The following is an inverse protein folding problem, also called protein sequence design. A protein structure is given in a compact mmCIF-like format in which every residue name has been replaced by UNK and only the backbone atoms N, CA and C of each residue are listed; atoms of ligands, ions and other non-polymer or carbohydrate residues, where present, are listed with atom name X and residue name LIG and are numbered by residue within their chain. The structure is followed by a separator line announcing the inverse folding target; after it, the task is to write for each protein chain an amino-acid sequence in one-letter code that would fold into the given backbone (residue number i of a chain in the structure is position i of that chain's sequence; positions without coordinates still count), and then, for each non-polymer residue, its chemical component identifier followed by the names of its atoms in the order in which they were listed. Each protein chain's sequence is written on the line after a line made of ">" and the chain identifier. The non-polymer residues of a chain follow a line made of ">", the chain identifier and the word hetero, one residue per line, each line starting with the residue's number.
data_IF_180352642321
#
_entry.id   IF_180352642321
#
_cell.length_a   1.000
_cell.length_b   1.000
_cell.length_c   1.000
_cell.angle_alpha   90.00
_cell.angle_beta   90.00
_cell.angle_gamma   90.00
#
_symmetry.space_group_name_H-M   'P 1'
#
loop_
_entity.id
_entity.type
_entity.pdbx_description
1 polymer ?
#
# COMPACT_ATOMS: atom_id res chain seq x y z
N UNK A 1 -3.06 -13.75 12.21
CA UNK A 1 -1.71 -13.98 11.89
C UNK A 1 -1.56 -12.80 11.96
N UNK A 2 -0.55 -12.55 13.21
CA UNK A 2 -0.80 -11.29 14.00
C UNK A 2 0.67 -10.78 13.48
N UNK A 3 1.56 -11.27 12.74
CA UNK A 3 2.65 -11.12 12.39
C UNK A 3 3.20 -11.55 10.73
N UNK A 4 2.95 -10.56 9.52
CA UNK A 4 3.48 -10.41 8.26
C UNK A 4 4.95 -10.44 7.94
N UNK A 5 5.52 -11.09 7.84
CA UNK A 5 7.11 -11.52 7.04
C UNK A 5 7.28 -11.68 5.97
N UNK A 6 7.74 -10.70 5.27
CA UNK A 6 8.44 -10.52 3.71
C UNK A 6 9.97 -10.46 3.44
N UNK A 7 10.48 -11.71 3.47
CA UNK A 7 11.77 -12.00 3.31
C UNK A 7 11.92 -11.84 2.05
N UNK A 8 13.15 -11.21 1.30
CA UNK A 8 13.61 -10.28 -0.34
C UNK A 8 14.68 -10.37 -0.02
N UNK A 9 15.68 -10.92 -0.86
CA UNK A 9 16.75 -10.38 -1.94
C UNK A 9 17.02 -8.98 -1.43
N UNK A 10 18.05 -8.55 -1.14
CA UNK A 10 18.30 -6.80 -1.06
C UNK A 10 18.22 -6.24 -2.63
N UNK A 11 18.38 -6.74 -3.61
CA UNK A 11 17.94 -6.23 -4.94
C UNK A 11 16.73 -6.58 -5.76
N UNK A 12 15.48 -7.11 -4.16
CA UNK A 12 14.05 -7.27 -5.06
C UNK A 12 13.74 -6.19 -5.16
N UNK A 13 12.93 -6.17 -6.56
CA UNK A 13 12.05 -5.42 -6.91
C UNK A 13 10.74 -5.13 -6.08
N UNK A 14 10.36 -6.29 -4.92
CA UNK A 14 9.21 -6.09 -4.24
C UNK A 14 9.87 -5.47 -3.34
N UNK A 15 10.98 -5.28 -2.76
CA UNK A 15 11.59 -4.71 -1.36
C UNK A 15 11.36 -3.61 -2.05
N UNK A 16 12.08 -2.91 -3.17
CA UNK A 16 12.37 -1.79 -3.66
C UNK A 16 10.65 -1.20 -3.52
N UNK A 17 9.92 -1.55 -3.72
CA UNK A 17 7.98 -1.01 -4.17
C UNK A 17 7.56 -1.01 -2.60
N UNK A 18 8.01 -1.61 -1.76
CA UNK A 18 7.80 -1.67 -0.36
C UNK A 18 8.36 -0.78 0.30
N UNK A 19 9.81 -0.23 0.31
CA UNK A 19 10.43 0.69 0.73
C UNK A 19 10.03 2.25 -0.10
N UNK A 20 10.07 2.10 -1.45
CA UNK A 20 9.49 3.60 -2.05
C UNK A 20 8.52 4.29 -1.70
N UNK A 21 6.55 3.27 -1.34
CA UNK A 21 5.64 2.98 -1.05
C UNK A 21 5.51 3.77 0.72
N UNK A 22 6.37 3.59 1.32
CA UNK A 22 6.28 3.88 2.66
C UNK A 22 6.77 5.12 2.66
N UNK A 23 7.88 5.32 1.99
CA UNK A 23 8.82 6.49 2.36
C UNK A 23 7.97 7.80 1.76
N UNK A 24 7.92 7.31 0.22
CA UNK A 24 6.51 7.96 0.11
C UNK A 24 5.22 8.79 0.96
N UNK A 25 4.64 7.84 1.13
CA UNK A 25 3.56 8.21 2.49
C UNK A 25 4.33 9.02 3.48
N UNK A 26 5.13 8.89 4.23
CA UNK A 26 5.69 9.57 5.23
C UNK A 26 6.14 11.07 4.67
N UNK A 27 6.83 11.05 3.71
CA UNK A 27 6.28 12.52 3.13
C UNK A 27 5.35 13.37 2.57
N UNK A 28 4.29 12.73 2.48
CA UNK A 28 2.73 13.02 1.45
C UNK A 28 1.83 13.04 2.67
N UNK A 29 1.65 13.64 3.66
CA UNK A 29 0.89 13.78 4.60
C UNK A 29 -0.94 13.80 4.05
N UNK A 30 -0.94 14.41 3.03
CA UNK A 30 -1.91 14.46 2.40
C UNK A 30 -2.56 13.00 1.55
N UNK A 31 -1.60 12.61 1.24
CA UNK A 31 -1.58 10.52 0.34
C UNK A 31 -2.18 10.06 1.41
N UNK A 32 -1.24 9.99 2.68
CA UNK A 32 -1.82 9.45 3.61
C UNK A 32 -3.28 9.83 3.91
N UNK A 33 -4.00 10.91 4.38
CA UNK A 33 -5.08 11.24 4.27
C UNK A 33 -6.32 10.61 2.90
N UNK A 34 -6.00 10.33 2.34
CA UNK A 34 -6.11 9.51 0.80
C UNK A 34 -6.55 8.31 0.67
N UNK A 35 -5.26 7.48 1.56
CA UNK A 35 -5.11 6.03 1.70
C UNK A 35 -5.77 5.83 3.43
N UNK A 36 -5.96 6.46 3.84
CA UNK A 36 -6.79 5.92 5.18
C UNK A 36 -8.36 6.40 4.62
N UNK A 37 -9.04 7.15 4.26
CA UNK A 37 -10.12 7.44 3.27
C UNK A 37 -10.44 5.65 2.99
N UNK A 38 -9.68 5.40 1.61
CA UNK A 38 -9.86 4.23 1.19
C UNK A 38 -9.78 2.90 2.48
N UNK A 39 -8.81 2.72 3.20
CA UNK A 39 -8.95 2.26 4.28
C UNK A 39 -9.94 1.94 4.62
N UNK A 40 -10.69 2.97 5.03
CA UNK A 40 -11.85 3.40 6.21
C UNK A 40 -13.01 2.96 5.36
N UNK A 41 -13.35 3.38 4.36
CA UNK A 41 -14.07 3.00 3.39
C UNK A 41 -14.61 1.46 3.20
N UNK A 42 -13.32 0.51 2.43
CA UNK A 42 -13.22 -0.80 2.34
C UNK A 42 -13.19 -1.76 3.35
N UNK A 43 -12.97 -1.27 4.77
CA UNK A 43 -13.19 -2.17 6.21
C UNK A 43 -14.77 -1.72 6.66
N UNK A 44 -15.88 -0.70 6.17
CA UNK A 44 -16.97 -0.99 6.17
C UNK A 44 -18.07 -1.27 5.61
N UNK A 45 -17.08 -1.91 3.93
CA UNK A 45 -17.96 -2.09 3.32
C UNK A 45 -17.76 -3.67 2.66
N UNK A 46 -16.62 -3.87 2.88
CA UNK A 46 -16.41 -5.18 2.40
C UNK A 46 -15.83 -6.15 3.61
N UNK A 47 -16.57 -7.52 3.12
CA UNK A 47 -16.58 -8.79 4.14
C UNK A 47 -15.67 -9.68 4.64
N UNK A 48 -15.03 -9.09 3.24
CA UNK A 48 -13.37 -10.19 3.25
C UNK A 48 -12.36 -9.61 2.99
N UNK A 49 -11.06 -10.56 3.88
CA UNK A 49 -9.99 -9.72 3.58
C UNK A 49 -9.18 -9.59 1.77
N UNK A 50 -10.16 -11.00 0.92
CA UNK A 50 -9.50 -10.59 -0.59
C UNK A 50 -10.21 -9.47 -1.27
N UNK A 51 -11.15 -9.20 -0.76
CA UNK A 51 -11.94 -7.85 -1.36
C UNK A 51 -11.14 -6.74 -0.83
N UNK A 52 -11.04 -6.55 0.69
CA UNK A 52 -10.12 -5.09 1.17
C UNK A 52 -8.83 -5.17 0.71
N UNK A 53 -7.81 -6.43 0.60
CA UNK A 53 -6.72 -6.56 -0.35
C UNK A 53 -6.51 -6.26 -1.51
N UNK A 54 -7.79 -6.24 -2.28
CA UNK A 54 -7.65 -5.68 -3.99
C UNK A 54 -8.23 -4.04 -4.18
N UNK A 55 -9.16 -3.91 -3.24
CA UNK A 55 -9.35 -2.35 -3.61
C UNK A 55 -8.35 -1.54 -3.29
N UNK A 56 -7.73 -1.66 -2.15
CA UNK A 56 -6.37 -0.91 -2.24
C UNK A 56 -5.58 -1.04 -3.38
N UNK A 57 -5.37 -1.65 -4.29
CA UNK A 57 -4.20 -2.17 -5.12
C UNK A 57 -4.16 -1.41 -6.05
N UNK A 58 -5.48 -0.67 -6.67
CA UNK A 58 -5.12 0.98 -7.60
C UNK A 58 -4.54 2.15 -7.25
N UNK A 59 -4.85 2.42 -5.96
CA UNK A 59 -4.30 3.55 -5.11
C UNK A 59 -2.98 3.25 -4.98
N UNK A 60 -2.34 2.28 -4.79
CA UNK A 60 -0.76 1.73 -4.78
C UNK A 60 -0.09 1.58 -5.68
N UNK A 61 -0.73 1.10 -6.54
CA UNK A 61 -0.11 1.17 -8.20
C UNK A 61 0.37 2.74 -8.70
N UNK A 62 -1.19 3.33 -8.39
CA UNK A 62 -0.95 4.96 -8.85
C UNK A 62 0.27 5.47 -8.36
N UNK A 63 0.70 5.30 -7.03
CA UNK A 63 1.99 6.39 -6.24
C UNK A 63 2.68 5.41 -6.41
N UNK A 64 3.10 4.27 -6.41
CA UNK A 64 4.23 3.29 -7.05
C UNK A 64 4.80 3.97 -8.88
N UNK A 65 4.07 3.99 -9.40
CA UNK A 65 3.75 4.35 -10.84
C UNK A 65 4.11 5.69 -10.71
N UNK A 66 3.69 6.87 -10.28
CA UNK A 66 4.64 8.22 -9.99
C UNK A 66 5.85 8.15 -9.53
N UNK A 67 6.27 7.56 -8.60
CA UNK A 67 7.73 7.68 -7.76
C UNK A 67 8.45 6.55 -8.64
N UNK A 68 8.33 5.53 -9.31
CA UNK A 68 9.15 4.51 -9.38
C UNK A 68 9.70 4.87 -11.21
N UNK A 69 9.30 6.05 -12.05
CA UNK A 69 9.24 6.31 -13.17
C UNK A 69 10.59 7.89 -12.66
#
# INVERSE_FOLDING_TARGET
>A
MEHHLYVCNKNSKELAKHLVFRDYLRNNPQVVIEYENIKRHLADTVKDRKSYTLGKTEFINKILEKVMD
#
